data_IF_083579310922
#
_entry.id   IF_083579310922
#
_cell.length_a   1.000
_cell.length_b   1.000
_cell.length_c   1.000
_cell.angle_alpha   90.00
_cell.angle_beta   90.00
_cell.angle_gamma   90.00
#
_symmetry.space_group_name_H-M   'P 1'
#
loop_
_entity.id
_entity.type
_entity.pdbx_description
1 polymer ?
#
# COMPACT_ATOMS: atom_id res chain seq x y z
N UNK A 1 -9.82 3.20 4.05
CA UNK A 1 -10.02 4.39 3.70
C UNK A 1 -9.33 4.71 2.66
N UNK A 2 -9.10 5.92 1.56
CA UNK A 2 -8.06 6.22 0.52
C UNK A 2 -8.06 4.92 0.05
N UNK A 3 -9.10 4.14 -0.72
CA UNK A 3 -8.59 3.04 -1.46
C UNK A 3 -7.79 2.98 -2.56
N UNK A 4 -6.84 2.36 -3.49
CA UNK A 4 -6.59 1.60 -5.04
C UNK A 4 -7.27 0.31 -5.08
N UNK A 5 -8.46 -0.02 -5.56
CA UNK A 5 -8.71 -1.26 -6.72
C UNK A 5 -8.02 -1.63 -7.66
N UNK A 6 -7.57 -2.57 -7.95
CA UNK A 6 -7.19 -3.32 -9.31
C UNK A 6 -8.03 -4.42 -9.25
N UNK A 7 -7.60 -5.09 -10.48
CA UNK A 7 -8.53 -6.81 -10.95
C UNK A 7 -7.08 -7.19 -11.68
N UNK A 8 -6.94 -8.61 -11.28
CA UNK A 8 -6.38 -9.86 -11.57
C UNK A 8 -7.12 -11.28 -11.29
N UNK A 9 -6.64 -11.93 -12.76
CA UNK A 9 -7.27 -12.97 -12.82
C UNK A 9 -8.93 -13.25 -12.38
N UNK A 10 -9.55 -12.34 -12.36
CA UNK A 10 -11.22 -12.55 -12.16
C UNK A 10 -11.29 -11.78 -10.06
N UNK A 11 -10.50 -11.85 -9.74
CA UNK A 11 -10.43 -11.11 -8.11
C UNK A 11 -10.48 -9.78 -8.19
N UNK A 12 -10.47 -9.16 -7.40
CA UNK A 12 -10.75 -7.21 -7.21
C UNK A 12 -9.73 -7.42 -5.61
N UNK A 13 -9.35 -6.70 -6.68
CA UNK A 13 -8.30 -6.25 -4.98
C UNK A 13 -8.09 -4.72 -4.32
N UNK A 14 -8.22 -4.72 -3.34
CA UNK A 14 -8.47 -3.00 -2.67
C UNK A 14 -7.03 -2.70 -1.92
N UNK A 15 -6.76 -2.04 -2.02
CA UNK A 15 -5.58 -1.70 -0.64
C UNK A 15 -5.85 -0.02 -0.01
N UNK A 16 -6.01 -0.41 0.99
CA UNK A 16 -6.43 0.54 1.83
C UNK A 16 -5.70 1.37 2.84
N UNK A 17 -6.14 2.53 3.49
CA UNK A 17 -5.14 3.19 4.85
C UNK A 17 -5.74 2.45 5.98
N UNK A 18 -4.91 1.62 6.75
CA UNK A 18 -4.58 0.83 7.89
C UNK A 18 -3.69 0.01 8.65
N UNK A 19 -3.26 -0.80 9.31
CA UNK A 19 -2.17 -1.17 10.04
C UNK A 19 -1.58 -1.67 8.98
N UNK A 20 -0.23 -1.44 8.54
CA UNK A 20 0.56 -2.00 7.27
C UNK A 20 0.06 -2.06 5.98
N UNK A 21 -0.91 -0.96 5.80
CA UNK A 21 -2.13 -1.07 4.80
C UNK A 21 -2.62 -2.48 4.25
N UNK A 22 -3.97 -2.03 4.40
CA UNK A 22 -4.62 -3.22 4.53
C UNK A 22 -5.12 -3.81 3.01
N UNK A 23 -5.06 -5.13 2.80
CA UNK A 23 -5.67 -5.89 1.59
C UNK A 23 -7.14 -6.13 1.57
N UNK A 24 -7.75 -6.24 0.66
CA UNK A 24 -9.45 -6.74 0.37
C UNK A 24 -9.22 -6.96 -0.61
N UNK A 25 -10.17 -8.40 -0.98
CA UNK A 25 -10.25 -9.08 -2.14
C UNK A 25 -11.80 -9.51 -2.05
N UNK A 26 -12.14 -9.28 -3.41
CA UNK A 26 -13.77 -9.71 -3.77
C UNK A 26 -13.62 -10.29 -5.11
N UNK A 27 -14.77 -11.65 -5.35
CA UNK A 27 -14.65 -11.84 -6.72
C UNK A 27 -16.02 -10.70 -7.88
N UNK A 28 -16.56 -9.73 -6.69
CA UNK A 28 -17.47 -8.96 -7.34
C UNK A 28 -17.12 -7.75 -6.58
N UNK A 29 -17.56 -6.65 -8.00
CA UNK A 29 -16.83 -4.62 -7.69
C UNK A 29 -17.66 -4.36 -6.29
N UNK A 30 -19.15 -4.80 -6.52
CA UNK A 30 -20.41 -4.71 -5.31
C UNK A 30 -19.92 -5.16 -4.32
N UNK A 31 -18.89 -6.39 -4.24
CA UNK A 31 -18.70 -6.97 -3.01
C UNK A 31 -19.47 -8.24 -2.81
N UNK A 32 -19.48 -9.08 -1.50
CA UNK A 32 -18.82 -8.51 -0.42
C UNK A 32 -17.41 -8.36 -0.50
N UNK A 33 -16.91 -7.56 0.08
CA UNK A 33 -15.34 -7.11 0.28
C UNK A 33 -14.26 -8.21 1.35
N UNK A 34 -13.72 -8.73 1.49
CA UNK A 34 -12.86 -9.24 2.98
C UNK A 34 -12.05 -8.99 3.03
N UNK A 35 -11.39 -8.21 4.41
CA UNK A 35 -10.27 -7.98 4.46
C UNK A 35 -9.23 -9.26 4.80
N UNK A 36 -8.50 -9.41 4.14
CA UNK A 36 -7.39 -10.87 3.91
C UNK A 36 -6.16 -10.53 3.95
N UNK A 37 -5.70 -9.62 4.08
CA UNK A 37 -4.49 -9.03 4.77
C UNK A 37 -4.02 -8.26 4.85
N UNK A 38 -2.85 -7.61 4.87
CA UNK A 38 -1.84 -6.23 4.83
C UNK A 38 -1.05 -6.21 3.83
N UNK A 39 -0.25 -5.22 2.94
CA UNK A 39 0.81 -5.33 2.26
C UNK A 39 2.21 -5.57 2.93
N UNK A 40 2.23 -4.59 4.10
CA UNK A 40 3.59 -4.92 4.38
C UNK A 40 3.39 -5.71 5.98
N UNK A 41 4.29 -6.91 6.18
CA UNK A 41 4.30 -7.26 7.45
C UNK A 41 5.33 -6.85 8.54
N UNK A 42 5.54 -5.81 8.65
CA UNK A 42 6.33 -4.85 9.46
C UNK A 42 5.65 -3.70 9.10
N UNK A 43 6.64 -2.49 10.08
CA UNK A 43 6.26 -1.22 9.84
C UNK A 43 7.43 -1.04 8.88
N UNK A 44 7.47 0.12 8.03
CA UNK A 44 7.86 0.32 6.79
C UNK A 44 9.16 0.87 7.21
N UNK A 45 10.28 0.31 6.31
CA UNK A 45 11.57 0.93 6.79
C UNK A 45 11.75 2.30 6.40
N UNK A 46 10.98 3.31 5.84
CA UNK A 46 11.12 4.66 6.09
C UNK A 46 11.11 4.83 7.62
N UNK A 47 12.13 5.81 7.77
CA UNK A 47 12.95 6.28 9.22
C UNK A 47 11.95 8.09 9.33
N UNK A 48 10.45 7.84 8.67
CA UNK A 48 9.81 9.16 9.15
C UNK A 48 8.25 8.62 9.57
N UNK A 49 7.68 9.96 10.02
CA UNK A 49 5.98 9.55 10.09
C UNK A 49 5.63 8.66 10.44
N UNK A 50 4.23 7.95 10.93
CA UNK A 50 4.24 6.78 11.01
C UNK A 50 4.22 5.69 10.08
N UNK A 51 4.83 4.43 10.30
CA UNK A 51 5.71 3.83 9.90
C UNK A 51 4.60 2.75 9.83
N UNK A 52 3.69 2.31 10.43
CA UNK A 52 2.86 1.17 11.03
C UNK A 52 1.50 1.51 10.12
N UNK A 53 0.57 2.82 10.26
CA UNK A 53 -0.86 3.41 9.89
C UNK A 53 -0.17 4.51 8.68
N UNK A 54 0.05 3.70 6.94
CA UNK A 54 0.45 4.51 5.84
C UNK A 54 -0.46 4.76 5.50
N UNK A 55 -0.36 5.75 4.36
CA UNK A 55 -1.50 6.41 3.67
C UNK A 55 -1.85 6.08 2.18
N UNK A 56 -3.06 6.76 1.82
CA UNK A 56 -2.99 6.83 0.16
C UNK A 56 -2.71 6.03 -0.75
N UNK A 57 -2.49 4.49 -0.44
CA UNK A 57 -1.62 3.59 -1.10
C UNK A 57 -2.22 3.67 -3.06
N UNK A 58 -1.10 3.50 -3.85
CA UNK A 58 -1.65 3.47 -5.11
C UNK A 58 -1.07 2.10 -5.84
N UNK A 59 -1.51 1.44 -6.88
CA UNK A 59 -0.82 0.10 -6.90
C UNK A 59 -0.75 -0.40 -8.21
N UNK A 60 -0.24 0.55 -9.41
CA UNK A 60 -0.06 -0.20 -11.13
C UNK A 60 0.96 -1.29 -10.76
N UNK A 61 0.15 -2.43 -12.05
CA UNK A 61 1.20 -3.19 -12.54
C UNK A 61 1.94 -2.63 -13.65
N UNK A 62 3.27 -3.01 -13.28
CA UNK A 62 4.09 -2.36 -14.71
C UNK A 62 4.66 -4.09 -14.33
N UNK A 63 4.35 -4.46 -16.28
CA UNK A 63 4.57 -5.82 -16.61
C UNK A 63 4.39 -7.09 -15.68
N UNK A 64 5.26 -8.14 -15.21
CA UNK A 64 4.86 -8.93 -14.17
C UNK A 64 5.11 -8.40 -12.87
N UNK A 65 5.28 -7.33 -12.60
CA UNK A 65 5.30 -6.80 -11.19
C UNK A 65 4.40 -5.86 -10.74
N UNK A 66 3.67 -5.85 -9.36
CA UNK A 66 2.98 -5.03 -8.81
C UNK A 66 3.41 -4.01 -7.84
N UNK A 67 3.56 -2.40 -8.50
CA UNK A 67 4.08 -1.64 -7.58
C UNK A 67 3.18 -0.95 -6.17
N UNK A 68 3.48 -0.85 -5.26
CA UNK A 68 2.68 -0.20 -4.20
C UNK A 68 3.72 1.22 -3.81
N UNK A 69 2.81 2.37 -4.21
CA UNK A 69 3.25 3.71 -3.44
C UNK A 69 2.54 4.18 -2.22
N UNK A 70 2.98 4.72 -1.28
CA UNK A 70 2.22 4.60 -0.12
C UNK A 70 2.89 5.57 0.37
N UNK A 71 2.08 6.79 1.36
CA UNK A 71 2.64 7.76 1.41
C UNK A 71 3.28 7.85 3.55
N UNK A 72 4.06 8.46 3.78
CA UNK A 72 4.54 8.05 5.52
C UNK A 72 4.39 9.33 5.98
N UNK A 73 3.81 9.91 6.59
CA UNK A 73 3.56 11.14 7.10
C UNK A 73 2.73 11.16 8.55
N UNK A 74 2.60 12.24 9.73
CA UNK A 74 1.88 12.31 10.54
C UNK A 74 0.90 13.82 10.00
N UNK A 75 -0.51 13.89 10.57
CA UNK A 75 -1.77 14.61 10.28
C UNK A 75 -1.11 15.83 10.66
N UNK A 76 -1.04 16.53 9.75
CA UNK A 76 -1.07 18.24 9.96
C UNK A 76 0.51 18.55 9.73
N UNK A 77 1.21 17.88 9.75
CA UNK A 77 2.72 18.25 8.57
C UNK A 77 3.20 17.86 7.73
N UNK A 78 3.97 18.75 6.96
CA UNK A 78 4.54 18.79 5.75
C UNK A 78 5.78 17.47 5.76
N UNK A 79 6.26 17.38 6.75
CA UNK A 79 7.47 16.40 6.74
C UNK A 79 6.99 14.52 6.69
N UNK A 80 7.09 14.38 5.50
CA UNK A 80 6.66 13.23 4.80
C UNK A 80 6.92 12.41 3.69
N UNK A 81 7.18 11.35 3.44
CA UNK A 81 7.60 10.60 2.46
C UNK A 81 6.65 9.97 1.16
N UNK A 82 7.01 10.06 0.00
CA UNK A 82 6.11 9.07 -0.69
C UNK A 82 7.53 7.65 -1.20
N UNK A 83 6.96 6.63 -0.73
CA UNK A 83 7.60 5.59 -1.02
C UNK A 83 7.05 4.26 -1.71
N UNK A 84 7.71 3.36 -2.14
CA UNK A 84 7.16 2.20 -2.59
C UNK A 84 7.75 0.83 -2.00
N UNK A 85 6.53 -0.38 -1.92
CA UNK A 85 6.80 -1.72 -2.22
C UNK A 85 6.43 -2.59 -3.26
N UNK A 86 6.76 -3.78 -3.73
CA UNK A 86 7.05 -4.35 -4.67
C UNK A 86 6.47 -5.74 -4.74
N UNK A 87 5.55 -6.34 -5.45
CA UNK A 87 5.17 -7.80 -5.17
C UNK A 87 5.28 -8.40 -6.50
N UNK A 88 5.21 -9.88 -6.96
CA UNK A 88 5.28 -10.42 -8.06
C UNK A 88 3.51 -10.83 -7.87
N UNK A 89 2.55 -10.60 -6.55
CA UNK A 89 1.55 -10.84 -6.33
C UNK A 89 0.76 -10.06 -6.17
N UNK A 90 -0.66 -9.93 -6.29
CA UNK A 90 -1.05 -8.48 -5.85
C UNK A 90 -1.95 -8.38 -4.77
N UNK A 91 -2.19 -10.31 -4.03
CA UNK A 91 -2.63 -10.69 -2.84
C UNK A 91 -1.61 -10.45 -1.62
N UNK A 92 -1.84 -11.18 -0.60
CA UNK A 92 -1.60 -11.78 0.61
C UNK A 92 0.23 -11.81 0.41
N UNK A 93 1.03 -11.77 1.24
CA UNK A 93 2.16 -11.90 1.00
C UNK A 93 3.35 -11.79 -0.56
N UNK A 94 4.52 -11.59 -0.43
CA UNK A 94 5.55 -11.06 -1.29
C UNK A 94 6.21 -9.93 -1.54
N UNK A 95 5.55 -8.86 -0.83
CA UNK A 95 5.56 -7.53 -0.61
C UNK A 95 6.96 -7.69 -0.09
N UNK A 96 8.00 -6.55 -0.71
CA UNK A 96 9.23 -5.82 -0.20
C UNK A 96 8.89 -4.48 -0.54
N UNK A 97 8.96 -3.88 1.04
CA UNK A 97 9.60 -2.29 0.91
C UNK A 97 10.14 -1.71 0.35
N UNK A 98 10.64 -1.13 -0.86
CA UNK A 98 11.73 -0.41 -1.52
C UNK A 98 12.69 0.63 -0.93
N UNK A 99 11.70 1.67 0.30
CA UNK A 99 11.81 2.74 1.23
C UNK A 99 11.32 3.96 -0.04
N UNK A 100 12.18 4.98 0.00
CA UNK A 100 11.60 6.42 -0.21
C UNK A 100 12.02 6.59 -1.83
N UNK A 101 11.12 7.16 -2.42
CA UNK A 101 11.15 7.46 -3.35
C UNK A 101 11.53 8.79 -3.15
N UNK A 102 10.52 9.91 -2.65
CA UNK A 102 10.84 11.22 -2.93
C UNK A 102 10.13 11.52 -1.24
N UNK A 103 11.07 12.64 -0.95
CA UNK A 103 10.41 13.01 0.64
C UNK A 103 10.45 14.57 0.67
N UNK A 104 9.44 15.15 1.26
CA UNK A 104 9.56 16.68 2.03
C UNK A 104 9.57 17.24 3.01
N UNK A 105 9.85 18.23 3.86
CA UNK A 105 10.25 18.34 4.86
C UNK A 105 12.13 18.74 5.17
N UNK A 106 12.54 17.81 6.15
CA UNK A 106 14.21 17.80 6.25
C UNK A 106 14.29 16.49 5.59
N UNK A 107 15.60 16.44 4.57
CA UNK A 107 16.19 15.84 3.77
C UNK A 107 17.62 15.55 3.91
#
# INVERSE_FOLDING_TARGET
HDPTIIKVNGTYYSYGVGEHLVIHETPFMDGPWEQTSSVLAKDSVVLKGDRTAMWAPTAPQVDDNFYLYYCVSVAGCRDSAVSVATSKSPGPEGWTDLGTIINSGTG
#
